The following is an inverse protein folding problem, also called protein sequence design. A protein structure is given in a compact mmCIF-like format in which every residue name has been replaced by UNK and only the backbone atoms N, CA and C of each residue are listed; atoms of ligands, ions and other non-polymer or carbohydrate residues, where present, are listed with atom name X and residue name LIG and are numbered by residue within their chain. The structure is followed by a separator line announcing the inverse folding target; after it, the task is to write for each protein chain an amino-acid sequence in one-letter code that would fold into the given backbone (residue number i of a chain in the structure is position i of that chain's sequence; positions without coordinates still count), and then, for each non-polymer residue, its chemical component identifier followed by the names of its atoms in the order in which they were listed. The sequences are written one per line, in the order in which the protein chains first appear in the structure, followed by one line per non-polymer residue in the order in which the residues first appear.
data_IF_491712595962
#
_entry.id   IF_491712595962
#
_cell.length_a   1.000
_cell.length_b   1.000
_cell.length_c   1.000
_cell.angle_alpha   90.00
_cell.angle_beta   90.00
_cell.angle_gamma   90.00
#
_symmetry.space_group_name_H-M   'P 1'
#
loop_
_entity.id
_entity.type
_entity.pdbx_description
1 polymer ?
#
# COMPACT_ATOMS: atom_id res chain seq x y z
N UNK A 1 -7.97 -25.66 91.87
CA UNK A 1 -6.27 -25.64 91.62
C UNK A 1 -5.90 -25.73 90.38
N UNK A 2 -6.10 -27.39 90.48
CA UNK A 2 -5.72 -27.89 89.10
C UNK A 2 -6.25 -28.07 87.69
N UNK A 3 -7.34 -27.54 87.41
CA UNK A 3 -8.29 -26.76 86.28
C UNK A 3 -7.40 -25.23 85.66
N UNK A 4 -6.83 -24.67 86.80
CA UNK A 4 -6.15 -23.21 86.60
C UNK A 4 -5.17 -23.68 86.16
N UNK A 5 -4.46 -24.89 86.48
CA UNK A 5 -2.71 -24.98 85.80
C UNK A 5 -3.16 -25.50 84.39
N UNK A 6 -3.55 -26.37 83.94
CA UNK A 6 -4.07 -27.35 83.17
C UNK A 6 -4.50 -25.80 81.89
N UNK A 7 -5.42 -24.63 82.14
CA UNK A 7 -5.41 -23.45 81.25
C UNK A 7 -4.14 -22.69 81.11
N UNK A 8 -3.62 -22.65 82.03
CA UNK A 8 -2.17 -21.94 82.07
C UNK A 8 -0.88 -22.62 81.23
N UNK A 9 -1.47 -23.93 81.06
CA UNK A 9 -0.61 -24.70 80.18
C UNK A 9 -0.88 -24.98 79.05
N UNK A 10 -1.82 -24.87 79.00
CA UNK A 10 -2.56 -24.64 77.29
C UNK A 10 -1.95 -23.35 76.46
N UNK A 11 -2.45 -21.79 77.63
CA UNK A 11 -2.36 -20.55 76.96
C UNK A 11 -0.33 -20.16 76.85
N UNK A 12 -0.06 -20.94 77.28
CA UNK A 12 1.75 -21.10 77.08
C UNK A 12 1.51 -21.84 75.98
N UNK A 13 1.07 -23.03 75.11
CA UNK A 13 1.65 -23.49 74.36
C UNK A 13 0.53 -22.87 73.06
N UNK A 14 -0.37 -22.30 73.51
CA UNK A 14 -0.87 -20.94 72.42
C UNK A 14 0.05 -20.06 72.10
N UNK A 15 0.68 -19.26 73.54
CA UNK A 15 1.71 -18.15 73.26
C UNK A 15 2.80 -18.30 72.01
N UNK A 16 3.57 -19.94 72.13
CA UNK A 16 4.44 -20.29 71.68
C UNK A 16 4.21 -20.71 70.40
N UNK A 17 2.97 -21.40 70.13
CA UNK A 17 2.41 -20.99 68.89
C UNK A 17 1.90 -19.70 68.03
N UNK A 18 2.12 -19.25 68.69
CA UNK A 18 1.66 -17.48 68.20
C UNK A 18 2.85 -16.66 67.93
N UNK A 19 3.52 -16.81 68.71
CA UNK A 19 4.96 -16.65 68.89
C UNK A 19 5.83 -17.04 67.75
N UNK A 20 5.75 -18.40 67.23
CA UNK A 20 6.50 -19.35 66.22
C UNK A 20 5.89 -18.69 64.71
N UNK A 21 4.16 -18.66 64.80
CA UNK A 21 4.11 -17.94 63.54
C UNK A 21 4.29 -16.34 63.27
N UNK A 22 4.67 -15.69 64.51
CA UNK A 22 4.95 -14.31 64.02
C UNK A 22 6.56 -14.12 63.64
N UNK A 23 7.45 -14.96 64.03
CA UNK A 23 8.28 -15.18 63.47
C UNK A 23 8.51 -15.30 62.08
N UNK A 24 7.80 -16.23 61.96
CA UNK A 24 7.49 -17.32 59.90
C UNK A 24 7.32 -16.07 59.38
N UNK A 25 6.36 -15.10 59.95
CA UNK A 25 5.42 -14.32 59.09
C UNK A 25 6.86 -12.92 58.81
N UNK A 26 6.99 -12.68 59.85
CA UNK A 26 8.19 -11.65 59.96
C UNK A 26 9.20 -11.50 58.83
N UNK A 27 9.73 -12.86 59.09
CA UNK A 27 11.11 -13.46 57.95
C UNK A 27 10.56 -12.91 56.70
N UNK A 28 9.28 -14.06 56.58
CA UNK A 28 8.40 -13.89 54.94
C UNK A 28 8.30 -12.57 54.75
N UNK A 29 7.49 -11.57 55.40
CA UNK A 29 7.64 -10.01 55.07
C UNK A 29 9.05 -9.58 54.61
N UNK A 30 9.98 -9.97 55.31
CA UNK A 30 11.04 -9.70 55.10
C UNK A 30 11.82 -10.33 53.42
N UNK A 31 11.71 -11.53 53.06
CA UNK A 31 12.13 -11.41 51.82
C UNK A 31 10.93 -11.42 51.03
N UNK A 32 9.78 -11.00 50.72
CA UNK A 32 8.65 -10.07 49.65
C UNK A 32 9.41 -8.68 49.71
N UNK A 33 9.97 -8.06 51.30
CA UNK A 33 10.61 -6.55 50.61
C UNK A 33 11.83 -6.46 49.57
N UNK A 34 12.44 -7.98 50.03
CA UNK A 34 13.66 -8.05 49.32
C UNK A 34 12.97 -7.63 47.68
N UNK A 35 12.20 -9.02 47.64
CA UNK A 35 11.67 -9.45 45.70
C UNK A 35 10.97 -8.54 45.31
N UNK A 36 10.41 -7.56 46.22
CA UNK A 36 9.93 -6.07 45.49
C UNK A 36 10.60 -4.80 45.25
N UNK A 37 11.62 -5.18 45.83
CA UNK A 37 12.77 -4.38 45.38
C UNK A 37 14.08 -4.52 44.22
N UNK A 38 13.75 -5.79 44.18
CA UNK A 38 14.77 -6.29 42.90
C UNK A 38 13.45 -6.30 41.55
N UNK A 39 12.52 -6.85 41.96
CA UNK A 39 11.73 -6.28 41.00
C UNK A 39 11.41 -4.80 40.72
N UNK A 40 11.28 -4.13 41.14
CA UNK A 40 11.07 -2.54 40.72
C UNK A 40 12.26 -2.01 40.00
N UNK A 41 13.45 -2.41 40.39
CA UNK A 41 15.00 -2.41 39.53
C UNK A 41 14.61 -2.87 38.03
N UNK A 42 14.47 -4.65 38.43
CA UNK A 42 14.14 -5.37 36.93
C UNK A 42 13.04 -4.15 36.08
N UNK A 43 12.43 -3.96 36.57
CA UNK A 43 10.98 -3.08 35.87
C UNK A 43 12.02 -2.20 35.30
N UNK A 44 12.61 -0.83 35.65
CA UNK A 44 13.34 0.37 35.40
C UNK A 44 13.96 -0.57 34.25
N UNK A 45 15.25 -1.36 34.44
CA UNK A 45 16.06 -1.35 33.21
C UNK A 45 15.24 -1.91 32.17
N UNK A 46 13.88 -2.58 32.17
CA UNK A 46 12.46 -3.36 30.97
C UNK A 46 12.75 -1.58 30.67
N UNK A 47 11.76 -0.93 31.34
CA UNK A 47 11.22 0.14 30.78
C UNK A 47 12.51 1.03 30.00
N UNK A 48 13.46 1.21 30.75
CA UNK A 48 14.66 1.90 29.85
C UNK A 48 15.07 1.35 28.09
N UNK A 49 15.05 -0.11 28.52
CA UNK A 49 15.47 -0.95 26.89
C UNK A 49 14.37 -0.93 26.51
N UNK A 50 12.78 -1.06 26.91
CA UNK A 50 11.97 -0.69 25.68
C UNK A 50 11.70 0.74 24.85
N UNK A 51 11.91 1.20 25.69
CA UNK A 51 12.19 3.06 25.27
C UNK A 51 13.10 3.36 24.35
N UNK A 52 14.02 2.40 24.49
CA UNK A 52 15.39 2.38 23.53
C UNK A 52 15.19 1.85 22.26
N UNK A 53 14.43 0.63 22.24
CA UNK A 53 14.01 -0.15 21.18
C UNK A 53 12.99 -0.16 20.20
N UNK A 54 12.20 1.10 21.15
CA UNK A 54 10.85 1.66 20.64
C UNK A 54 11.61 3.16 19.62
N UNK A 55 12.29 3.61 19.82
CA UNK A 55 13.11 4.87 19.60
C UNK A 55 13.77 4.34 18.36
N UNK A 56 14.87 3.20 18.07
CA UNK A 56 15.37 2.02 17.11
C UNK A 56 14.66 1.89 16.26
N UNK A 57 13.12 0.88 16.53
CA UNK A 57 12.29 0.71 15.48
C UNK A 57 11.76 1.95 14.63
N UNK A 58 11.54 3.55 15.36
CA UNK A 58 10.76 4.33 14.80
C UNK A 58 11.93 4.41 14.03
N UNK A 59 13.16 5.03 13.90
CA UNK A 59 14.32 5.31 13.47
C UNK A 59 14.74 4.49 12.16
N UNK A 60 14.56 3.03 12.19
CA UNK A 60 14.95 2.01 10.83
C UNK A 60 13.41 2.34 10.50
N UNK A 61 12.04 2.34 10.95
CA UNK A 61 10.80 2.68 9.97
C UNK A 61 11.00 3.99 8.80
N UNK A 62 11.37 5.04 9.14
CA UNK A 62 12.15 6.61 8.69
C UNK A 62 12.90 5.96 7.56
N UNK A 63 13.79 5.24 7.57
CA UNK A 63 15.59 5.00 6.97
C UNK A 63 14.45 4.06 6.11
N UNK A 64 13.97 2.68 6.15
CA UNK A 64 13.40 1.83 5.50
C UNK A 64 12.44 3.23 4.06
N UNK A 65 11.36 4.03 5.35
CA UNK A 65 10.50 4.54 3.95
C UNK A 65 11.10 5.78 3.11
N UNK A 66 12.27 6.11 3.27
CA UNK A 66 13.12 6.53 2.33
C UNK A 66 13.68 6.11 1.56
N UNK A 67 14.12 4.85 1.62
CA UNK A 67 15.06 4.32 0.75
C UNK A 67 14.21 3.20 -0.02
N UNK A 68 12.89 3.45 0.59
CA UNK A 68 11.45 3.04 -0.55
C UNK A 68 10.99 4.13 -1.46
N UNK A 69 11.28 5.20 -1.03
CA UNK A 69 10.72 6.83 -2.13
C UNK A 69 11.87 6.64 -2.89
N UNK A 70 13.41 6.61 -2.66
CA UNK A 70 14.58 6.83 -3.33
C UNK A 70 14.26 5.86 -4.41
N UNK A 71 14.11 4.61 -3.98
CA UNK A 71 14.12 2.92 -4.96
C UNK A 71 12.88 3.73 -6.12
N UNK A 72 12.21 4.12 -5.27
CA UNK A 72 10.64 4.28 -6.60
C UNK A 72 11.14 5.79 -7.72
N UNK A 73 12.29 6.73 -7.16
CA UNK A 73 12.90 7.74 -7.87
C UNK A 73 13.17 7.74 -8.93
N UNK A 74 14.78 6.41 -8.29
CA UNK A 74 15.32 5.81 -9.26
C UNK A 74 15.10 4.92 -10.44
N UNK A 75 13.58 4.35 -9.83
CA UNK A 75 13.12 2.99 -11.18
C UNK A 75 12.01 4.54 -11.80
N UNK A 76 11.43 5.55 -11.54
CA UNK A 76 11.08 6.32 -12.42
C UNK A 76 11.80 7.05 -13.33
N UNK A 77 13.03 7.65 -12.68
CA UNK A 77 14.26 8.07 -13.87
C UNK A 77 14.51 6.93 -14.75
N UNK A 78 14.99 5.35 -14.66
CA UNK A 78 15.04 4.69 -15.59
C UNK A 78 14.42 4.13 -16.52
N UNK A 79 13.00 4.27 -16.30
CA UNK A 79 11.99 4.04 -17.10
C UNK A 79 11.49 5.65 -17.99
N UNK A 80 11.96 6.72 -17.38
CA UNK A 80 11.53 8.24 -18.12
C UNK A 80 11.67 7.79 -19.57
N UNK A 81 12.26 7.25 -20.06
CA UNK A 81 12.58 7.24 -21.75
C UNK A 81 11.91 5.94 -22.02
N UNK A 82 10.90 5.25 -21.81
CA UNK A 82 10.55 4.21 -22.19
C UNK A 82 8.86 4.30 -22.39
N UNK A 83 8.40 4.48 -23.58
CA UNK A 83 7.26 4.01 -24.19
C UNK A 83 6.88 2.59 -23.68
N UNK A 84 5.35 2.38 -23.69
CA UNK A 84 4.88 0.83 -23.75
C UNK A 84 3.46 0.88 -25.51
N UNK A 85 3.58 0.12 -26.21
CA UNK A 85 2.86 0.23 -27.39
C UNK A 85 2.00 -0.98 -26.88
N UNK A 86 0.79 -1.20 -27.32
CA UNK A 86 -0.12 -1.83 -27.07
C UNK A 86 -0.88 -2.34 -28.60
N UNK A 87 -1.37 -3.14 -29.00
CA UNK A 87 -2.55 -3.62 -30.16
C UNK A 87 -1.34 -4.16 -31.37
N UNK A 88 -0.13 -3.82 -30.83
CA UNK A 88 0.55 -4.34 -32.47
C UNK A 88 0.74 -5.77 -32.46
N UNK A 89 0.41 -6.28 -33.83
CA UNK A 89 -0.06 -7.76 -33.74
C UNK A 89 1.41 -8.56 -33.85
N UNK A 90 1.63 -9.35 -32.97
CA UNK A 90 3.09 -10.11 -32.91
C UNK A 90 3.20 -11.10 -34.20
N UNK A 91 4.28 -11.44 -34.84
CA UNK A 91 4.84 -12.52 -35.78
C UNK A 91 5.39 -13.12 -35.27
N UNK A 92 5.55 -14.41 -35.59
CA UNK A 92 6.77 -15.30 -35.50
C UNK A 92 8.30 -14.97 -36.28
N UNK A 93 9.14 -14.98 -35.57
CA UNK A 93 10.42 -14.68 -35.73
C UNK A 93 10.94 -12.94 -36.32
N UNK A 94 9.90 -11.98 -36.05
CA UNK A 94 10.12 -10.69 -36.32
C UNK A 94 10.89 -10.28 -35.73
N UNK A 95 11.74 -8.87 -36.00
CA UNK A 95 12.14 -8.23 -35.96
C UNK A 95 11.30 -7.01 -35.32
N UNK A 96 11.58 -7.02 -33.68
CA UNK A 96 10.62 -6.15 -33.10
C UNK A 96 10.61 -5.05 -33.12
N UNK A 97 12.00 -4.15 -33.12
CA UNK A 97 12.06 -2.83 -33.60
C UNK A 97 11.96 -2.05 -35.12
N UNK A 98 12.18 -3.14 -36.08
CA UNK A 98 11.61 -2.25 -37.57
C UNK A 98 10.15 -2.73 -37.86
N UNK A 99 9.02 -3.47 -36.75
CA UNK A 99 7.78 -3.41 -36.53
C UNK A 99 7.76 -2.39 -36.39
N UNK A 100 7.88 -1.64 -35.23
CA UNK A 100 8.24 -0.89 -34.05
C UNK A 100 8.08 0.67 -35.40
N UNK A 101 9.65 0.84 -35.80
CA UNK A 101 9.30 1.79 -36.81
C UNK A 101 8.58 1.77 -37.82
N UNK A 102 7.95 0.43 -38.75
CA UNK A 102 7.02 0.22 -39.43
C UNK A 102 5.37 0.87 -38.82
N UNK A 103 5.02 0.82 -37.65
CA UNK A 103 4.06 1.22 -36.98
C UNK A 103 3.98 2.77 -36.70
N UNK A 104 5.01 3.32 -36.23
CA UNK A 104 5.35 4.78 -36.03
C UNK A 104 5.17 5.39 -37.87
N UNK A 105 5.94 5.11 -38.44
CA UNK A 105 5.41 5.79 -40.16
C UNK A 105 4.04 5.55 -40.50
N UNK A 106 3.83 3.81 -40.73
CA UNK A 106 2.53 4.31 -41.20
C UNK A 106 1.19 4.48 -40.31
N UNK A 107 1.27 4.00 -39.35
CA UNK A 107 -0.01 4.61 -38.47
C UNK A 107 0.11 5.60 -38.18
N UNK A 108 1.24 5.88 -37.10
CA UNK A 108 1.25 7.39 -36.52
C UNK A 108 1.45 8.46 -37.36
N UNK A 109 1.89 8.08 -38.58
CA UNK A 109 2.44 9.35 -39.49
C UNK A 109 4.03 9.86 -39.24
N UNK A 110 4.61 9.52 -38.41
CA UNK A 110 6.10 9.66 -37.96
C UNK A 110 6.94 9.39 -39.22
N UNK A 111 7.27 10.22 -39.66
CA UNK A 111 8.30 9.91 -40.92
C UNK A 111 9.97 10.68 -40.30
N UNK A 112 10.68 10.95 -39.15
CA UNK A 112 11.35 10.83 -38.80
C UNK A 112 11.84 9.72 -38.06
N UNK A 113 13.13 9.29 -38.78
CA UNK A 113 13.69 7.72 -37.85
C UNK A 113 13.93 8.34 -36.48
N UNK A 114 13.38 7.61 -35.46
CA UNK A 114 13.93 7.41 -34.47
C UNK A 114 14.64 6.09 -34.13
N UNK A 115 15.91 6.70 -33.24
CA UNK A 115 16.54 5.80 -32.30
C UNK A 115 16.21 5.06 -31.28
N UNK A 116 16.38 3.81 -30.68
CA UNK A 116 16.16 3.12 -29.77
C UNK A 116 17.21 2.82 -28.81
N UNK A 117 17.18 2.86 -27.74
CA UNK A 117 18.05 1.52 -26.89
C UNK A 117 18.04 0.85 -26.82
N UNK A 118 16.61 0.09 -26.46
CA UNK A 118 16.30 -1.18 -26.54
C UNK A 118 15.09 -1.30 -27.19
N UNK A 119 14.69 -2.25 -27.83
CA UNK A 119 13.20 -2.55 -28.41
C UNK A 119 12.69 -3.73 -28.03
N UNK A 120 11.81 -4.42 -27.58
CA UNK A 120 11.87 -5.66 -27.48
C UNK A 120 10.18 -6.13 -26.35
N UNK A 121 9.34 -7.50 -26.85
CA UNK A 121 7.89 -7.36 -26.09
C UNK A 121 8.39 -7.75 -24.96
N UNK A 122 7.59 -7.64 -23.92
CA UNK A 122 6.81 -7.89 -22.73
C UNK A 122 5.86 -8.86 -22.45
N UNK A 123 6.11 -9.76 -21.24
CA UNK A 123 5.04 -10.56 -20.57
C UNK A 123 5.26 -11.75 -21.38
N UNK A 124 4.31 -12.32 -20.89
CA UNK A 124 4.21 -14.06 -21.51
C UNK A 124 3.28 -14.19 -22.27
N UNK A 125 3.94 -15.31 -23.31
CA UNK A 125 2.95 -15.32 -24.78
C UNK A 125 1.47 -15.73 -24.92
N UNK A 126 0.80 -15.80 -25.12
CA UNK A 126 -0.97 -16.15 -24.67
C UNK A 126 -1.28 -16.22 -26.22
N UNK A 127 -1.92 -17.28 -26.27
CA UNK A 127 -2.54 -17.65 -27.38
C UNK A 127 -4.20 -16.82 -27.90
N UNK A 128 -3.69 -15.95 -29.36
CA UNK A 128 -4.76 -14.86 -29.59
C UNK A 128 -4.40 -13.02 -28.89
N UNK A 129 -3.45 -13.33 -28.41
CA UNK A 129 -3.19 -11.91 -27.79
C UNK A 129 -1.22 -11.31 -28.07
N UNK A 130 -1.33 -10.57 -28.42
CA UNK A 130 0.08 -10.02 -28.93
C UNK A 130 0.64 -9.54 -27.93
N UNK A 131 1.54 -9.45 -27.34
CA UNK A 131 2.22 -8.98 -26.28
C UNK A 131 2.98 -7.67 -26.85
N UNK A 132 2.51 -6.77 -25.30
CA UNK A 132 3.26 -5.23 -25.40
C UNK A 132 4.49 -5.12 -26.18
N UNK A 133 5.01 -4.23 -26.56
CA UNK A 133 6.18 -3.67 -27.17
C UNK A 133 6.78 -2.54 -26.28
N UNK A 134 7.34 -2.61 -25.78
CA UNK A 134 8.12 -1.48 -24.92
C UNK A 134 9.32 -0.95 -25.24
N UNK A 135 9.52 0.14 -25.86
CA UNK A 135 10.77 0.89 -26.53
C UNK A 135 11.29 1.75 -25.54
N UNK A 136 12.77 1.74 -25.49
CA UNK A 136 13.64 2.52 -24.82
C UNK A 136 14.32 3.71 -25.88
N UNK A 137 13.58 5.15 -25.71
CA UNK A 137 14.38 5.99 -26.70
C UNK A 137 15.48 6.88 -26.22
N UNK A 138 16.49 6.42 -27.19
CA UNK A 138 17.92 7.64 -27.18
C UNK A 138 17.43 8.75 -26.61
N UNK A 139 16.63 9.64 -27.37
CA UNK A 139 16.28 11.05 -27.21
C UNK A 139 14.80 11.17 -26.73
N UNK A 140 14.89 12.17 -25.32
CA UNK A 140 13.93 11.87 -24.57
C UNK A 140 12.57 12.76 -25.77
N UNK A 141 13.65 13.94 -26.49
CA UNK A 141 12.74 14.72 -27.72
C UNK A 141 12.03 13.81 -28.60
N UNK A 142 12.25 12.65 -29.00
CA UNK A 142 11.63 11.93 -29.74
C UNK A 142 10.74 10.94 -28.84
N UNK A 143 10.88 10.93 -27.56
CA UNK A 143 9.80 10.01 -26.43
C UNK A 143 8.35 10.94 -26.83
N UNK A 144 8.77 12.08 -26.17
CA UNK A 144 7.68 13.15 -26.09
C UNK A 144 7.01 13.56 -27.58
N UNK A 145 8.13 13.54 -28.75
CA UNK A 145 7.03 13.95 -29.65
C UNK A 145 6.03 12.21 -30.01
N UNK A 146 6.28 11.22 -29.43
CA UNK A 146 5.69 9.99 -30.05
C UNK A 146 4.34 9.83 -29.07
N UNK A 147 4.85 10.37 -27.51
CA UNK A 147 3.51 10.49 -26.40
C UNK A 147 2.57 11.48 -26.82
N UNK A 148 3.11 12.76 -27.63
CA UNK A 148 2.10 14.05 -28.15
C UNK A 148 1.37 13.61 -29.33
N UNK A 149 1.52 12.49 -30.24
CA UNK A 149 1.09 12.24 -31.43
C UNK A 149 -0.07 11.00 -31.28
N UNK A 150 0.47 10.58 -29.96
CA UNK A 150 -0.19 8.68 -29.70
C UNK A 150 -1.84 9.19 -29.74
N UNK A 151 -2.44 10.59 -28.84
CA UNK A 151 -4.06 10.63 -28.65
C UNK A 151 -4.79 11.13 -29.81
N UNK A 152 -3.69 11.76 -30.66
CA UNK A 152 -4.34 12.59 -32.00
C UNK A 152 -4.59 10.86 -32.94
N UNK A 153 -3.61 10.66 -33.39
CA UNK A 153 -3.55 9.42 -34.50
C UNK A 153 -4.23 8.09 -33.85
N UNK A 154 -4.20 7.63 -32.95
CA UNK A 154 -4.30 6.55 -32.25
C UNK A 154 -6.14 6.89 -31.92
N UNK A 155 -6.70 7.54 -32.13
CA UNK A 155 -8.14 8.15 -31.60
C UNK A 155 -9.13 6.86 -32.26
N UNK A 156 -9.94 5.77 -31.49
CA UNK A 156 -10.67 5.05 -32.28
C UNK A 156 -10.20 3.57 -33.25
N UNK A 157 -8.31 4.01 -32.41
CA UNK A 157 -8.08 2.64 -33.35
C UNK A 157 -7.63 1.68 -32.41
N UNK A 158 -7.38 0.55 -32.63
CA UNK A 158 -7.22 -0.55 -31.82
C UNK A 158 -5.72 -0.77 -30.93
N UNK A 159 -5.29 0.63 -30.78
CA UNK A 159 -3.70 0.75 -30.44
C UNK A 159 -3.79 1.72 -29.47
N UNK A 160 -2.68 1.58 -28.27
CA UNK A 160 -2.04 2.07 -27.02
C UNK A 160 -0.30 2.15 -26.78
N UNK A 161 -0.67 4.05 -26.65
CA UNK A 161 0.74 4.44 -26.12
C UNK A 161 0.66 4.70 -25.04
N UNK A 162 1.52 4.31 -24.13
CA UNK A 162 1.57 4.62 -22.56
C UNK A 162 2.84 4.40 -22.31
N UNK A 163 2.88 5.64 -20.96
CA UNK A 163 3.99 5.64 -20.63
C UNK A 163 4.70 4.41 -19.28
N UNK A 164 5.91 3.90 -18.97
CA UNK A 164 6.19 3.01 -18.39
C UNK A 164 6.20 3.87 -16.92
N UNK A 165 5.34 2.76 -15.90
CA UNK A 165 5.65 3.26 -14.46
C UNK A 165 6.14 2.12 -13.55
N UNK A 166 6.85 2.21 -12.47
CA UNK A 166 7.57 1.30 -11.50
C UNK A 166 5.64 0.89 -11.25
N UNK A 167 6.01 -0.84 -10.63
CA UNK A 167 4.82 -1.16 -10.07
C UNK A 167 3.93 -0.38 -8.93
N UNK A 168 4.77 -0.22 -8.19
CA UNK A 168 4.14 0.96 -6.93
C UNK A 168 3.08 2.11 -7.75
N UNK A 169 3.65 2.61 -8.65
CA UNK A 169 3.24 4.10 -9.35
C UNK A 169 1.91 2.97 -10.06
N UNK A 170 2.03 2.34 -10.98
CA UNK A 170 0.82 1.70 -11.64
C UNK A 170 -0.22 1.15 -10.33
N UNK A 171 0.24 0.44 -9.41
CA UNK A 171 -0.87 -0.48 -8.00
C UNK A 171 -1.58 1.03 -7.73
N UNK A 172 -0.98 2.65 -7.59
CA UNK A 172 -1.81 3.68 -6.77
C UNK A 172 -2.72 3.50 -8.14
N UNK A 173 -2.42 4.49 -9.74
CA UNK A 173 -2.97 4.62 -10.19
C UNK A 173 -4.38 3.64 -10.48
N UNK A 174 -3.95 2.91 -10.46
CA UNK A 174 -4.78 1.55 -10.78
C UNK A 174 -6.39 1.66 -9.81
N UNK A 175 -5.76 2.08 -8.49
CA UNK A 175 -6.49 2.07 -7.19
C UNK A 175 -7.64 3.77 -7.81
N UNK A 176 -6.87 4.78 -7.92
CA UNK A 176 -7.31 5.45 -8.92
C UNK A 176 -8.18 6.17 -9.98
N UNK A 177 -8.46 4.81 -10.88
CA UNK A 177 -8.56 4.55 -12.02
C UNK A 177 -10.45 4.41 -12.05
N UNK A 178 -10.80 3.77 -11.19
CA UNK A 178 -12.63 4.20 -11.24
C UNK A 178 -13.12 5.46 -11.10
N UNK A 179 -12.30 6.19 -10.59
CA UNK A 179 -12.58 7.61 -10.21
C UNK A 179 -12.32 8.78 -11.10
N UNK A 180 -11.15 8.51 -12.18
CA UNK A 180 -10.70 9.42 -13.14
C UNK A 180 -11.64 8.21 -14.32
N UNK A 181 -12.05 7.03 -14.86
CA UNK A 181 -13.13 7.49 -15.44
C UNK A 181 -14.89 7.65 -15.07
N UNK A 182 -15.12 7.36 -13.75
CA UNK A 182 -16.11 8.35 -13.14
C UNK A 182 -16.48 9.94 -13.36
N UNK A 183 -15.29 10.58 -13.35
CA UNK A 183 -15.37 12.43 -13.76
C UNK A 183 -15.01 11.82 -15.47
N UNK A 184 -14.42 11.01 -16.65
CA UNK A 184 -14.68 11.46 -17.51
C UNK A 184 -16.09 11.24 -18.23
N UNK A 185 -17.18 9.96 -17.58
CA UNK A 185 -18.31 10.24 -17.21
C UNK A 185 -18.76 10.98 -17.36
N UNK A 186 -19.06 12.12 -16.38
CA UNK A 186 -19.48 13.25 -16.19
C UNK A 186 -19.03 14.47 -17.43
N UNK A 187 -17.99 14.39 -17.84
CA UNK A 187 -17.98 15.45 -19.11
C UNK A 187 -17.04 16.10 -18.15
N UNK A 188 -16.25 15.62 -17.00
CA UNK A 188 -15.27 16.54 -16.11
C UNK A 188 -13.45 16.18 -16.89
N UNK A 189 -12.94 17.14 -16.78
CA UNK A 189 -11.76 17.57 -17.06
C UNK A 189 -10.85 16.74 -15.99
N UNK A 190 -10.38 15.14 -16.49
CA UNK A 190 -9.74 14.16 -15.37
C UNK A 190 -8.28 13.94 -16.06
N UNK A 191 -7.44 14.24 -15.33
CA UNK A 191 -5.56 13.71 -15.88
C UNK A 191 -4.97 13.09 -14.39
N UNK A 192 -4.21 12.37 -15.10
CA UNK A 192 -3.17 11.68 -14.15
C UNK A 192 -1.85 12.07 -14.68
N UNK A 193 -1.63 12.92 -13.20
CA UNK A 193 0.14 13.56 -13.33
C UNK A 193 1.11 12.07 -12.47
N UNK A 194 1.56 11.47 -12.71
CA UNK A 194 2.37 10.32 -12.44
C UNK A 194 1.22 9.35 -11.33
N UNK A 195 1.04 9.10 -10.36
CA UNK A 195 0.29 8.70 -9.77
C UNK A 195 -0.91 9.41 -8.85
N UNK A 196 -1.07 10.53 -9.21
CA UNK A 196 -1.72 11.77 -8.63
C UNK A 196 -3.05 11.91 -9.55
N UNK A 197 -4.31 11.95 -9.37
CA UNK A 197 -5.51 12.43 -9.87
C UNK A 197 -5.50 13.61 -10.05
N UNK A 198 -6.15 14.22 -10.99
CA UNK A 198 -6.70 15.54 -11.03
C UNK A 198 -7.71 16.05 -11.90
N UNK A 199 -8.61 16.67 -11.14
CA UNK A 199 -10.29 16.73 -11.44
C UNK A 199 -10.51 17.67 -11.58
N UNK A 200 -10.84 18.41 -12.81
CA UNK A 200 -10.95 20.37 -12.71
C UNK A 200 -10.24 20.83 -12.25
N UNK A 201 -8.76 20.20 -12.46
CA UNK A 201 -7.34 20.84 -12.31
C UNK A 201 -6.95 20.82 -10.73
N UNK A 202 -8.09 20.12 -9.88
CA UNK A 202 -8.16 19.94 -8.44
C UNK A 202 -7.45 18.57 -8.05
N UNK A 203 -6.71 18.34 -6.82
CA UNK A 203 -6.31 17.14 -6.60
C UNK A 203 -7.00 16.41 -5.87
N UNK A 204 -7.15 15.68 -6.82
CA UNK A 204 -8.12 14.17 -6.30
C UNK A 204 -7.90 13.42 -5.06
N UNK A 205 -8.60 13.62 -3.59
CA UNK A 205 -8.04 12.77 -2.47
C UNK A 205 -9.26 11.72 -2.49
N UNK A 206 -9.11 10.62 -2.50
CA UNK A 206 -10.13 9.45 -2.12
C UNK A 206 -10.67 9.60 -0.51
N UNK A 207 -9.55 10.50 0.46
CA UNK A 207 -9.87 9.84 2.04
C UNK A 207 -10.09 11.34 2.71
N UNK A 208 -10.55 12.73 1.35
CA UNK A 208 -10.99 13.80 1.49
C UNK A 208 -12.52 13.64 1.83
N UNK A 209 -13.44 13.46 2.90
CA UNK A 209 -15.13 13.47 2.34
C UNK A 209 -15.80 14.82 1.83
N UNK A 210 -15.24 14.38 0.78
CA UNK A 210 -15.78 15.36 -0.85
C UNK A 210 -17.63 15.54 0.00
N UNK A 211 -17.95 15.90 0.05
CA UNK A 211 -19.42 16.25 0.06
C UNK A 211 -19.92 16.31 -0.84
N UNK A 212 -19.66 15.38 -1.83
CA UNK A 212 -20.57 15.36 -3.42
C UNK A 212 -21.42 13.81 -3.13
N UNK A 213 -22.53 13.87 -2.24
CA UNK A 213 -23.61 12.53 -2.17
C UNK A 213 -23.93 12.35 -3.65
N UNK A 214 -24.08 13.16 -4.52
CA UNK A 214 -24.66 12.34 -5.82
C UNK A 214 -23.11 11.33 -6.66
N UNK A 215 -21.79 11.68 -6.04
CA UNK A 215 -20.77 10.97 -6.76
C UNK A 215 -20.79 9.35 -5.48
N UNK A 216 -20.53 9.50 -4.58
CA UNK A 216 -20.84 8.27 -4.22
C UNK A 216 -22.23 7.53 -4.34
N UNK A 217 -23.17 8.17 -4.71
CA UNK A 217 -24.97 7.31 -4.88
C UNK A 217 -23.97 6.65 -6.42
N UNK A 218 -23.40 6.95 -7.27
CA UNK A 218 -23.70 6.96 -8.12
C UNK A 218 -22.43 5.19 -8.27
N UNK A 219 -20.96 5.87 -7.68
CA UNK A 219 -20.06 4.76 -7.76
C UNK A 219 -20.69 3.42 -7.08
N UNK A 220 -21.42 3.57 -5.94
CA UNK A 220 -21.97 2.29 -5.40
C UNK A 220 -23.03 1.85 -5.87
N UNK A 221 -24.07 2.37 -6.92
CA UNK A 221 -24.86 1.85 -7.66
C UNK A 221 -24.20 1.24 -9.00
N UNK A 222 -22.83 1.31 -9.75
CA UNK A 222 -21.77 1.12 -10.85
C UNK A 222 -21.70 -0.77 -9.83
N UNK A 223 -21.11 -0.43 -8.91
CA UNK A 223 -20.47 -1.62 -8.26
C UNK A 223 -21.69 -2.89 -7.52
N UNK A 224 -22.63 -2.53 -7.68
CA UNK A 224 -23.71 -3.34 -7.49
C UNK A 224 -24.03 -4.28 -8.98
N UNK A 225 -23.74 -3.43 -10.16
CA UNK A 225 -24.18 -3.35 -11.17
C UNK A 225 -23.10 -5.01 -11.99
N UNK A 226 -21.98 -4.94 -11.33
CA UNK A 226 -20.81 -5.16 -11.57
C UNK A 226 -20.49 -6.31 -10.47
N UNK A 227 -21.16 -6.43 -9.74
CA UNK A 227 -20.69 -7.86 -8.89
C UNK A 227 -22.00 -8.57 -8.41
N UNK A 228 -23.39 -8.12 -8.66
CA UNK A 228 -24.27 -8.95 -8.67
C UNK A 228 -24.87 -9.32 -7.45
N UNK A 229 -24.12 -8.18 -6.12
CA UNK A 229 -24.67 -8.80 -4.88
C UNK A 229 -25.34 -8.56 -4.30
N UNK A 230 -26.84 -8.24 -4.28
CA UNK A 230 -28.27 -7.77 -3.13
C UNK A 230 -27.59 -8.05 -1.73
N UNK A 231 -27.15 -7.06 -1.14
CA UNK A 231 -27.97 -6.84 0.32
C UNK A 231 -28.96 -7.19 0.83
N UNK A 232 -29.04 -8.03 1.99
CA UNK A 232 -30.26 -8.59 2.35
C UNK A 232 -30.62 -7.02 3.10
N UNK A 233 -31.91 -7.14 2.85
CA UNK A 233 -32.96 -6.02 3.76
C UNK A 233 -32.95 -5.93 5.32
N UNK A 234 -32.28 -5.86 6.17
CA UNK A 234 -32.60 -5.85 7.67
C UNK A 234 -34.02 -5.16 7.85
N UNK A 235 -34.80 -6.46 8.15
CA UNK A 235 -35.83 -5.91 8.42
C UNK A 235 -36.28 -5.23 9.78
N UNK A 236 -36.66 -4.29 10.01
CA UNK A 236 -37.33 -3.64 11.03
C UNK A 236 -38.42 -4.53 11.86
N UNK A 237 -37.52 -5.08 13.13
CA UNK A 237 -38.34 -5.46 14.38
C UNK A 237 -38.84 -4.45 15.15
N UNK A 238 -40.59 -4.35 14.83
CA UNK A 238 -41.21 -3.59 15.85
C UNK A 238 -41.63 -4.45 17.06
N UNK A 239 -41.56 -2.94 17.63
CA UNK A 239 -42.00 -3.68 19.25
C UNK A 239 -43.13 -3.99 19.93
N UNK A 240 -43.31 -4.71 20.71
CA UNK A 240 -44.06 -4.51 21.91
C UNK A 240 -43.25 -4.56 23.13
#
# INVERSE_FOLDING_TARGET
MKEVKERVDEMDKGLDFINGQFETNRQELHDIKLNVKDLKVTTNILQTRNEFTRTELTRLNTNVTEMRNDQIDLQMRSMSNNLIFTGIVEMADENTESELNNFLHTIMGIEKNLVFNRVHRIGKQQPNKSRPIIANFVFSKDRDLVRYEAPKTLKGKPYGVNEQFPKVINDRRKALYPHFKAAKRMNKKAVFKVDKLFIEGELFDPDSNFHDDDYRRRTNHLDMEITGVKQPVLGAAVGE
#
